data_IF_074416400779
#
_entry.id   IF_074416400779
#
_cell.length_a   1.000
_cell.length_b   1.000
_cell.length_c   1.000
_cell.angle_alpha   90.00
_cell.angle_beta   90.00
_cell.angle_gamma   90.00
#
_symmetry.space_group_name_H-M   'P 1'
#
loop_
_entity.id
_entity.type
_entity.pdbx_description
1 polymer ?
#
# COMPACT_ATOMS: atom_id res chain seq x y z
N UNK A 1 -18.01 32.37 3.07
CA UNK A 1 -18.60 31.90 3.77
C UNK A 1 -17.81 31.62 5.53
N UNK A 2 -18.70 31.49 6.83
CA UNK A 2 -17.80 31.01 7.81
C UNK A 2 -18.54 30.15 8.38
N UNK A 3 -16.88 29.06 9.38
CA UNK A 3 -16.70 27.89 9.63
C UNK A 3 -16.16 28.34 10.64
N UNK A 4 -17.44 27.96 12.07
CA UNK A 4 -15.94 28.57 13.31
C UNK A 4 -15.16 29.38 13.45
N UNK A 5 -13.95 29.17 13.26
CA UNK A 5 -12.65 30.27 13.69
C UNK A 5 -12.26 30.78 12.23
N UNK A 6 -12.73 29.92 10.87
CA UNK A 6 -12.23 30.04 9.81
C UNK A 6 -13.56 31.10 9.12
N UNK A 7 -13.16 31.06 7.54
CA UNK A 7 -13.55 32.00 6.82
C UNK A 7 -13.14 31.31 5.05
N UNK A 8 -14.24 31.02 4.48
CA UNK A 8 -13.75 30.92 2.71
C UNK A 8 -14.30 32.41 2.23
N UNK A 9 -13.02 32.63 1.62
CA UNK A 9 -14.17 33.81 1.03
C UNK A 9 -12.97 34.10 -0.62
N UNK A 10 -13.68 34.43 -1.60
CA UNK A 10 -12.30 34.57 -3.08
C UNK A 10 -11.61 33.57 -3.26
N UNK A 11 -12.00 32.33 -3.10
CA UNK A 11 -10.85 31.10 -3.41
C UNK A 11 -9.51 30.96 -2.14
N UNK A 12 -9.88 31.92 -1.16
CA UNK A 12 -8.99 31.64 0.11
C UNK A 12 -9.63 30.83 1.50
N UNK A 13 -8.71 30.48 2.13
CA UNK A 13 -8.99 30.31 3.84
C UNK A 13 -8.79 31.32 4.14
N UNK A 14 -9.10 31.83 5.12
CA UNK A 14 -8.53 33.22 5.64
C UNK A 14 -9.56 32.29 7.54
N UNK A 15 -7.58 33.09 8.08
CA UNK A 15 -8.12 32.29 9.59
C UNK A 15 -7.53 33.62 10.62
N UNK A 16 -7.09 33.09 11.67
CA UNK A 16 -6.38 33.97 12.59
C UNK A 16 -5.33 32.91 13.12
N UNK A 17 -3.83 33.32 13.53
CA UNK A 17 -3.17 32.79 14.13
C UNK A 17 -2.07 33.65 14.65
N UNK A 18 -2.11 33.72 16.38
CA UNK A 18 -1.09 34.80 17.20
C UNK A 18 -1.43 35.89 16.68
N UNK A 19 -2.85 36.18 16.90
CA UNK A 19 -3.85 37.83 16.79
C UNK A 19 -2.99 38.00 15.02
N UNK A 20 -2.22 37.47 14.20
CA UNK A 20 -2.61 37.60 12.41
C UNK A 20 -3.27 37.04 11.83
N UNK A 21 -4.28 38.27 11.02
CA UNK A 21 -4.92 37.53 9.35
C UNK A 21 -4.03 36.66 9.20
N UNK A 22 -4.36 35.40 8.94
CA UNK A 22 -3.69 34.48 7.56
C UNK A 22 -4.42 34.22 6.26
N UNK A 23 -4.23 34.12 5.27
CA UNK A 23 -4.68 34.49 3.85
C UNK A 23 -4.13 33.02 3.33
N UNK A 24 -4.64 32.08 2.88
CA UNK A 24 -4.20 30.90 2.56
C UNK A 24 -4.73 30.17 1.04
N UNK A 25 -4.54 30.56 -0.07
CA UNK A 25 -5.20 30.28 -1.01
C UNK A 25 -5.38 28.97 -1.39
N UNK A 26 -7.03 28.85 -1.42
CA UNK A 26 -7.53 27.20 -1.73
C UNK A 26 -6.99 26.10 -2.74
N UNK A 27 -5.60 26.66 -3.91
CA UNK A 27 -5.36 26.22 -4.55
C UNK A 27 -4.10 25.58 -3.87
N UNK A 28 -3.42 25.84 -2.82
CA UNK A 28 -1.98 25.60 -2.15
C UNK A 28 -2.69 24.30 -1.44
N UNK A 29 -3.78 24.16 -0.95
CA UNK A 29 -4.08 23.34 -0.09
C UNK A 29 -4.26 21.35 -0.85
N UNK A 30 -3.14 21.09 -0.76
CA UNK A 30 -3.17 19.89 -1.55
C UNK A 30 -4.20 18.41 -0.78
N UNK A 31 -4.79 18.64 0.43
CA UNK A 31 -5.35 17.83 1.16
C UNK A 31 -5.85 18.05 2.53
N UNK A 32 -7.14 17.92 2.43
CA UNK A 32 -7.99 18.48 3.50
C UNK A 32 -8.59 16.96 4.06
N UNK A 33 -9.06 16.75 5.62
CA UNK A 33 -9.40 15.87 6.38
C UNK A 33 -10.31 16.48 7.47
N UNK A 34 -11.54 15.26 7.94
CA UNK A 34 -11.93 16.05 9.14
C UNK A 34 -11.15 14.78 10.39
N UNK A 35 -10.59 15.00 11.37
CA UNK A 35 -9.59 14.52 12.05
C UNK A 35 -10.91 14.26 13.84
N UNK A 36 -11.40 13.07 13.96
CA UNK A 36 -12.37 13.17 15.28
C UNK A 36 -11.15 12.74 16.21
N UNK A 37 -11.12 13.09 17.25
CA UNK A 37 -10.21 12.95 18.72
C UNK A 37 -11.16 12.56 19.85
N UNK A 38 -10.58 10.92 20.21
CA UNK A 38 -11.37 10.32 21.07
C UNK A 38 -12.42 9.17 20.58
N UNK A 39 -12.78 9.17 19.16
CA UNK A 39 -13.09 7.69 18.82
C UNK A 39 -12.54 6.24 19.09
N UNK A 40 -11.62 6.47 19.63
CA UNK A 40 -11.30 4.98 19.62
C UNK A 40 -11.12 5.07 21.54
N UNK A 41 -11.68 6.18 22.35
CA UNK A 41 -11.74 5.97 23.82
C UNK A 41 -12.97 5.43 24.06
N UNK A 42 -12.55 4.38 25.22
CA UNK A 42 -13.48 3.34 25.63
C UNK A 42 -14.93 4.30 26.44
N UNK A 43 -16.25 3.90 26.09
CA UNK A 43 -17.09 4.46 26.56
C UNK A 43 -17.61 5.38 27.12
N UNK A 44 -17.07 5.57 28.05
CA UNK A 44 -17.05 6.11 29.41
C UNK A 44 -16.42 7.47 28.73
N UNK A 45 -15.78 7.83 28.23
CA UNK A 45 -14.81 8.84 27.29
C UNK A 45 -15.58 9.72 26.14
N UNK A 46 -16.61 8.81 25.34
CA UNK A 46 -17.35 9.35 24.32
C UNK A 46 -18.11 10.80 24.76
N UNK A 47 -18.26 11.30 25.77
CA UNK A 47 -18.82 12.72 25.77
C UNK A 47 -17.77 13.51 25.26
N UNK A 48 -16.61 13.73 24.52
CA UNK A 48 -15.75 14.67 24.54
C UNK A 48 -15.19 14.60 23.02
N UNK A 49 -15.98 14.00 21.72
CA UNK A 49 -15.54 13.86 20.35
C UNK A 49 -15.06 15.35 20.30
N UNK A 50 -13.87 15.47 19.85
CA UNK A 50 -13.38 16.78 19.09
C UNK A 50 -12.96 16.96 17.46
N UNK A 51 -14.19 17.58 17.03
CA UNK A 51 -13.62 17.34 15.17
C UNK A 51 -12.66 18.43 14.77
N UNK A 52 -12.02 18.17 13.95
CA UNK A 52 -11.01 19.22 13.24
C UNK A 52 -10.69 18.62 11.71
N UNK A 53 -10.81 20.04 11.37
CA UNK A 53 -10.80 20.13 10.03
C UNK A 53 -9.17 20.24 9.82
N UNK A 54 -8.56 19.20 9.52
CA UNK A 54 -7.06 19.38 9.41
C UNK A 54 -6.67 19.51 7.48
N UNK A 55 -6.14 20.61 7.85
CA UNK A 55 -5.68 20.96 6.18
C UNK A 55 -4.03 20.85 5.89
N UNK A 56 -3.88 20.50 4.69
CA UNK A 56 -2.18 20.35 3.80
C UNK A 56 -2.10 20.51 3.22
N UNK A 57 -1.08 21.59 3.22
CA UNK A 57 -0.23 22.73 1.86
C UNK A 57 0.78 22.18 1.20
N UNK A 58 0.58 22.61 -0.15
CA UNK A 58 1.87 22.42 -1.14
C UNK A 58 3.19 22.38 -0.09
N UNK A 59 3.69 23.79 0.61
CA UNK A 59 4.52 23.74 1.41
C UNK A 59 4.99 22.84 2.39
N UNK A 60 3.92 21.73 2.68
CA UNK A 60 4.22 20.62 3.56
C UNK A 60 3.45 21.31 5.14
N UNK A 61 2.83 22.64 5.06
CA UNK A 61 2.42 23.05 6.38
C UNK A 61 0.96 22.47 6.20
N UNK A 62 0.71 22.28 8.31
CA UNK A 62 -0.24 21.92 8.71
C UNK A 62 -1.32 22.68 9.40
N UNK A 63 -2.26 22.47 9.24
CA UNK A 63 -3.35 23.56 9.78
C UNK A 63 -4.19 22.60 10.56
N UNK A 64 -4.70 22.74 11.51
CA UNK A 64 -5.88 22.16 12.45
C UNK A 64 -6.74 22.82 12.73
N UNK A 65 -8.19 23.00 12.56
CA UNK A 65 -9.56 24.17 13.46
C UNK A 65 -10.26 23.11 13.96
N UNK A 66 -10.33 23.27 14.80
CA UNK A 66 -11.41 22.89 16.01
C UNK A 66 -13.03 23.26 15.46
N UNK A 67 -13.86 22.85 14.82
CA UNK A 67 -15.50 22.92 14.38
C UNK A 67 -16.06 21.68 14.68
N UNK A 68 -17.66 22.19 14.58
CA UNK A 68 -18.66 20.90 14.26
C UNK A 68 -18.75 20.05 13.13
N UNK A 69 -18.79 18.84 13.12
CA UNK A 69 -18.53 17.80 12.19
C UNK A 69 -19.61 18.40 10.60
N UNK A 70 -20.43 19.23 11.15
CA UNK A 70 -21.42 19.77 10.17
C UNK A 70 -20.58 20.66 9.59
N UNK A 71 -20.20 21.48 10.39
CA UNK A 71 -19.37 22.63 9.32
C UNK A 71 -17.82 22.33 8.68
N UNK A 72 -17.35 21.51 9.45
CA UNK A 72 -16.04 20.38 8.68
C UNK A 72 -16.70 20.06 7.19
N UNK A 73 -17.31 19.40 7.24
CA UNK A 73 -17.99 18.88 5.56
C UNK A 73 -18.43 19.81 4.86
N UNK A 74 -19.00 20.73 5.09
CA UNK A 74 -19.75 21.74 4.71
C UNK A 74 -18.08 22.61 3.49
N UNK A 75 -16.94 22.73 5.03
CA UNK A 75 -16.50 23.82 4.30
C UNK A 75 -15.53 22.95 3.84
N UNK A 76 -15.27 21.59 3.66
CA UNK A 76 -14.65 20.28 2.59
C UNK A 76 -15.27 20.75 1.63
N UNK A 77 -16.70 21.08 1.33
CA UNK A 77 -17.43 20.65 -0.05
C UNK A 77 -16.81 22.00 -0.70
N UNK A 78 -16.97 22.81 0.15
CA UNK A 78 -16.54 24.56 -0.25
C UNK A 78 -14.88 24.54 -0.97
N UNK A 79 -14.18 23.91 -0.07
CA UNK A 79 -12.74 24.13 -0.64
C UNK A 79 -12.16 23.12 -2.04
N UNK A 80 -13.13 22.30 -1.64
CA UNK A 80 -13.12 21.40 -2.81
C UNK A 80 -13.48 22.16 -4.40
N UNK A 81 -14.66 22.95 -3.93
CA UNK A 81 -15.01 23.45 -5.34
C UNK A 81 -13.99 24.71 -5.82
N UNK A 82 -13.86 25.30 -5.09
CA UNK A 82 -12.63 25.76 -5.16
C UNK A 82 -10.75 25.42 -6.07
N UNK A 83 -11.04 24.32 -5.20
CA UNK A 83 -9.42 23.54 -5.55
C UNK A 83 -10.21 21.90 -5.86
N UNK A 84 -10.96 21.63 -7.29
CA UNK A 84 -11.00 20.36 -7.28
C UNK A 84 -9.96 18.80 -7.31
N UNK A 85 -8.94 19.79 -7.90
CA UNK A 85 -7.46 18.83 -7.45
C UNK A 85 -6.97 18.60 -6.39
N UNK A 86 -7.56 18.90 -5.05
CA UNK A 86 -7.46 18.79 -3.81
C UNK A 86 -7.94 17.49 -3.28
N UNK A 87 -7.14 16.45 -2.46
CA UNK A 87 -7.65 15.40 -2.00
C UNK A 87 -8.62 16.09 -0.48
N UNK A 88 -9.45 15.07 -0.76
CA UNK A 88 -10.55 14.97 0.62
C UNK A 88 -10.80 13.57 1.37
N UNK A 89 -10.85 13.54 2.75
CA UNK A 89 -11.15 12.40 3.03
C UNK A 89 -10.16 11.83 4.12
N UNK A 90 -10.36 10.74 4.57
CA UNK A 90 -9.38 9.22 5.00
C UNK A 90 -9.78 8.84 3.77
N UNK A 91 -9.26 8.22 3.17
CA UNK A 91 -9.28 7.15 2.22
C UNK A 91 -8.49 6.04 3.29
N UNK A 92 -8.97 5.03 4.09
CA UNK A 92 -8.15 4.55 5.13
C UNK A 92 -7.88 3.43 4.18
N UNK A 93 -6.24 3.52 4.31
CA UNK A 93 -5.64 3.16 3.26
C UNK A 93 -6.63 2.30 2.28
N UNK A 94 -6.75 3.08 1.59
CA UNK A 94 -8.31 2.91 0.86
C UNK A 94 -8.45 1.96 -0.61
N UNK A 95 -8.97 0.93 -0.42
CA UNK A 95 -9.29 0.63 -1.95
C UNK A 95 -9.47 1.25 -3.22
N UNK A 96 -8.34 1.71 -3.69
CA UNK A 96 -8.89 2.31 -5.05
C UNK A 96 -9.70 1.14 -6.04
N UNK A 97 -10.66 1.74 -6.28
CA UNK A 97 -11.84 1.27 -7.13
C UNK A 97 -11.31 1.20 -8.30
N UNK A 98 -10.77 -0.10 -8.64
CA UNK A 98 -10.66 -0.52 -9.97
C UNK A 98 -11.26 -1.45 -10.67
N UNK A 99 -11.37 -0.96 -12.01
CA UNK A 99 -12.50 -2.88 -12.81
C UNK A 99 -11.70 -4.15 -12.91
N UNK A 100 -10.39 -3.92 -12.88
CA UNK A 100 -9.70 -5.06 -13.17
C UNK A 100 -8.35 -5.78 -12.42
N UNK A 101 -8.16 -4.53 -11.20
CA UNK A 101 -6.80 -4.95 -10.68
C UNK A 101 -7.30 -4.55 -9.01
N UNK A 102 -7.33 -5.86 -8.64
CA UNK A 102 -8.44 -5.98 -7.57
C UNK A 102 -7.77 -5.77 -6.17
N UNK A 103 -6.11 -6.11 -6.02
CA UNK A 103 -5.44 -5.62 -4.88
C UNK A 103 -4.80 -4.23 -4.97
N UNK A 104 -5.52 -3.62 -5.80
CA UNK A 104 -4.80 -1.60 -6.10
C UNK A 104 -5.21 -0.67 -4.59
N UNK A 105 -4.39 -0.73 -4.01
CA UNK A 105 -4.45 0.13 -2.57
C UNK A 105 -3.66 1.64 -2.77
N UNK A 106 -4.67 2.53 -2.12
CA UNK A 106 -3.55 4.24 -1.31
C UNK A 106 -2.80 4.04 0.10
N UNK A 107 -1.94 4.12 0.20
CA UNK A 107 -1.17 4.24 1.60
C UNK A 107 -1.63 5.42 2.11
N UNK A 108 -2.08 6.25 1.59
CA UNK A 108 -2.92 7.75 1.76
C UNK A 108 -3.42 7.60 3.03
N UNK A 109 -3.18 8.56 4.21
CA UNK A 109 -3.91 8.44 5.02
C UNK A 109 -3.49 8.06 6.32
N UNK A 110 -2.52 6.84 6.50
CA UNK A 110 -1.64 6.03 7.25
C UNK A 110 -0.82 6.74 8.10
N UNK A 111 -1.20 6.81 9.78
CA UNK A 111 -0.57 7.79 10.43
C UNK A 111 0.84 7.11 10.63
N UNK A 112 1.73 7.92 11.21
CA UNK A 112 3.03 7.93 11.94
C UNK A 112 3.05 8.14 12.93
N UNK A 113 3.71 7.50 13.98
CA UNK A 113 4.10 7.24 15.38
C UNK A 113 3.63 9.16 15.89
N UNK A 114 4.76 9.81 14.66
CA UNK A 114 4.98 11.27 15.62
C UNK A 114 3.40 12.31 15.04
N UNK A 115 2.73 11.62 14.60
CA UNK A 115 1.54 12.12 14.06
C UNK A 115 1.52 12.80 12.81
N UNK A 116 2.31 12.16 12.21
CA UNK A 116 1.96 12.80 10.50
C UNK A 116 1.21 11.83 9.44
N UNK A 117 0.85 12.17 9.03
CA UNK A 117 0.09 11.40 7.65
C UNK A 117 0.60 10.85 6.31
N UNK A 118 0.84 9.96 5.69
CA UNK A 118 1.41 9.62 4.10
C UNK A 118 -0.17 10.33 3.63
N UNK A 119 0.31 11.17 2.67
CA UNK A 119 -0.21 12.10 2.01
C UNK A 119 -0.99 11.30 0.59
N UNK A 120 -2.27 11.13 0.34
CA UNK A 120 -3.13 10.65 -0.09
C UNK A 120 -2.94 10.33 -1.80
N UNK A 121 -3.11 9.76 -2.58
CA UNK A 121 -2.42 9.11 -4.25
C UNK A 121 -0.70 9.67 -4.10
N UNK A 122 -0.38 9.37 -3.31
CA UNK A 122 1.64 9.30 -3.82
C UNK A 122 1.77 7.96 -3.52
N UNK A 123 1.58 7.25 -2.66
CA UNK A 123 1.89 5.77 -2.37
C UNK A 123 1.23 4.54 -2.82
N UNK A 124 1.45 3.97 -4.00
CA UNK A 124 0.37 3.03 -4.42
C UNK A 124 0.82 1.85 -4.31
N UNK A 125 -0.01 0.67 -3.59
CA UNK A 125 0.55 -0.89 -3.90
C UNK A 125 -0.61 -1.52 -4.72
N UNK A 126 -0.16 -2.81 -5.75
CA UNK A 126 -0.98 -3.05 -6.31
C UNK A 126 -0.75 -4.65 -7.00
N UNK A 127 -1.45 -5.49 -7.55
CA UNK A 127 -0.99 -6.58 -8.64
C UNK A 127 -0.68 -6.04 -9.40
N UNK A 128 -0.25 -7.29 -10.63
CA UNK A 128 0.29 -6.93 -11.78
C UNK A 128 -0.87 -6.18 -12.78
N UNK A 129 -0.11 -5.06 -13.50
CA UNK A 129 -1.01 -4.20 -14.04
C UNK A 129 -1.15 -4.72 -15.96
N UNK A 130 -1.28 -6.73 -16.20
CA UNK A 130 -1.81 -6.74 -17.21
C UNK A 130 -2.85 -6.37 -17.70
N UNK A 131 -3.90 -6.76 -16.80
CA UNK A 131 -5.03 -6.84 -17.10
C UNK A 131 -5.79 -5.19 -16.76
N UNK A 132 -4.71 -4.12 -16.78
CA UNK A 132 -5.26 -3.11 -16.50
C UNK A 132 -6.22 -2.50 -17.57
N UNK A 133 -7.94 -2.13 -17.29
CA UNK A 133 -8.95 -1.80 -18.31
C UNK A 133 -8.09 -0.11 -18.67
N UNK A 134 -8.88 0.51 -19.69
CA UNK A 134 -9.08 1.50 -20.24
C UNK A 134 -9.51 2.64 -19.17
N UNK A 135 -10.32 2.27 -18.47
CA UNK A 135 -10.71 2.45 -16.83
C UNK A 135 -10.09 2.64 -16.11
N UNK A 136 -9.38 1.76 -15.89
CA UNK A 136 -8.09 1.63 -14.67
C UNK A 136 -7.07 2.11 -15.06
N UNK A 137 -6.67 2.48 -16.12
CA UNK A 137 -5.41 3.29 -16.82
C UNK A 137 -5.78 5.14 -16.85
N UNK A 138 -7.13 4.97 -16.41
CA UNK A 138 -7.50 6.27 -16.59
C UNK A 138 -7.56 6.87 -14.95
N UNK A 139 -7.89 6.18 -14.19
CA UNK A 139 -7.84 6.51 -13.09
C UNK A 139 -6.65 6.44 -12.30
N UNK A 140 -5.75 5.39 -12.79
CA UNK A 140 -4.10 5.60 -12.47
C UNK A 140 -3.61 6.74 -12.64
N UNK A 141 -3.81 7.57 -13.89
CA UNK A 141 -3.72 9.04 -15.05
C UNK A 141 -4.03 9.95 -14.04
N UNK A 142 -5.27 10.20 -13.98
CA UNK A 142 -6.24 11.55 -13.97
C UNK A 142 -6.11 11.69 -12.38
N UNK A 143 -6.84 10.77 -11.68
CA UNK A 143 -6.80 10.52 -10.97
C UNK A 143 -6.02 10.56 -9.33
N UNK A 144 -4.83 9.27 -10.05
CA UNK A 144 -3.37 9.13 -9.06
C UNK A 144 -2.71 9.99 -9.76
N UNK A 145 -2.67 10.59 -10.91
CA UNK A 145 -1.32 11.26 -11.58
C UNK A 145 -0.43 10.29 -12.02
N UNK A 146 -0.19 9.30 -12.05
CA UNK A 146 0.71 8.31 -11.58
C UNK A 146 2.03 8.36 -12.49
N UNK A 147 3.37 8.45 -12.01
CA UNK A 147 4.61 9.15 -12.74
C UNK A 147 5.69 7.54 -12.78
N UNK A 148 5.31 6.97 -11.50
CA UNK A 148 6.58 5.74 -11.54
C UNK A 148 5.58 4.41 -11.73
N UNK A 149 5.86 3.49 -12.09
CA UNK A 149 5.99 2.08 -11.67
C UNK A 149 7.16 1.15 -10.83
N UNK A 150 7.19 0.61 -10.35
CA UNK A 150 8.19 -0.70 -10.08
C UNK A 150 7.40 -1.63 -10.09
N UNK A 151 8.25 -2.49 -10.70
CA UNK A 151 8.07 -3.61 -10.85
C UNK A 151 8.53 -4.70 -10.26
N UNK A 152 8.31 -5.51 -9.00
CA UNK A 152 9.36 -6.56 -8.48
C UNK A 152 9.26 -8.08 -8.81
N UNK A 153 8.57 -7.93 -10.00
CA UNK A 153 8.33 -9.31 -10.28
C UNK A 153 10.03 -9.36 -11.26
N UNK A 154 10.25 -11.13 -11.41
CA UNK A 154 11.52 -11.42 -11.96
C UNK A 154 10.75 -11.51 -13.61
N UNK A 155 11.84 -11.74 -14.73
CA UNK A 155 11.72 -11.73 -16.20
C UNK A 155 10.81 -12.85 -16.72
N UNK A 156 10.40 -13.83 -16.61
CA UNK A 156 9.84 -14.69 -17.14
C UNK A 156 7.75 -14.34 -16.57
N UNK A 157 7.83 -14.17 -15.10
CA UNK A 157 6.32 -13.57 -15.10
C UNK A 157 6.18 -12.35 -15.77
N UNK A 158 7.06 -11.40 -16.14
CA UNK A 158 7.39 -9.94 -17.06
C UNK A 158 6.95 -10.59 -18.52
N UNK A 159 7.77 -11.44 -19.02
CA UNK A 159 7.50 -12.43 -20.38
C UNK A 159 5.88 -12.58 -20.62
N UNK A 160 5.64 -13.60 -19.44
CA UNK A 160 4.32 -13.86 -19.58
C UNK A 160 2.99 -12.81 -19.55
N UNK A 161 3.35 -12.48 -18.60
CA UNK A 161 2.19 -11.50 -18.44
C UNK A 161 2.71 -9.60 -18.29
N UNK A 162 2.94 -9.00 -19.53
CA UNK A 162 3.46 -8.21 -19.75
C UNK A 162 2.43 -6.82 -19.06
N UNK A 163 3.43 -5.82 -18.03
CA UNK A 163 2.17 -4.98 -18.15
C UNK A 163 1.96 -3.56 -19.28
N UNK A 164 0.68 -3.20 -19.00
CA UNK A 164 0.33 -1.88 -20.14
C UNK A 164 1.11 -1.07 -20.02
N UNK A 165 1.67 -0.17 -21.03
CA UNK A 165 2.14 0.92 -20.80
C UNK A 165 1.39 1.64 -21.18
N UNK A 166 1.54 2.55 -19.40
CA UNK A 166 0.75 4.00 -18.72
C UNK A 166 1.51 5.13 -19.54
N UNK A 167 0.94 6.22 -20.44
CA UNK A 167 1.59 7.02 -21.16
C UNK A 167 2.31 8.37 -20.14
N UNK A 168 3.48 8.43 -20.05
CA UNK A 168 3.92 9.39 -19.57
C UNK A 168 4.81 9.01 -17.99
N UNK A 169 4.58 7.60 -18.01
CA UNK A 169 5.32 6.94 -16.49
C UNK A 169 6.53 6.64 -16.68
N UNK A 170 6.88 6.55 -16.03
CA UNK A 170 8.59 5.70 -15.65
C UNK A 170 8.55 4.34 -15.20
N UNK A 171 8.98 3.31 -15.78
CA UNK A 171 9.09 2.22 -15.15
C UNK A 171 10.58 1.57 -14.54
N UNK A 172 10.46 1.35 -13.42
CA UNK A 172 11.52 0.29 -12.72
C UNK A 172 11.51 -0.75 -12.82
N UNK A 173 12.34 -1.90 -12.89
CA UNK A 173 12.67 -3.29 -13.02
C UNK A 173 13.20 -3.45 -11.77
N UNK A 174 13.20 -4.38 -11.08
CA UNK A 174 13.36 -4.32 -9.36
C UNK A 174 12.89 -5.97 -9.37
N UNK A 175 13.53 -6.63 -10.02
CA UNK A 175 12.99 -8.36 -9.40
C UNK A 175 13.75 -8.40 -8.11
N UNK A 176 12.70 -9.09 -6.91
CA UNK A 176 12.84 -9.11 -5.48
C UNK A 176 13.51 -10.24 -5.52
N UNK A 177 14.03 -11.06 -6.24
CA UNK A 177 14.17 -12.61 -6.32
C UNK A 177 15.60 -12.63 -7.29
N UNK A 178 16.49 -13.49 -7.31
CA UNK A 178 17.23 -13.83 -7.92
C UNK A 178 16.73 -15.27 -9.21
N UNK A 179 17.11 -14.85 -10.33
CA UNK A 179 16.27 -16.08 -11.30
C UNK A 179 17.40 -17.66 -11.36
N UNK A 180 18.95 -16.88 -11.00
CA UNK A 180 19.99 -17.35 -11.03
C UNK A 180 19.89 -18.48 -9.61
N UNK A 181 19.39 -17.99 -8.24
CA UNK A 181 18.88 -19.37 -7.41
C UNK A 181 17.63 -20.34 -7.33
N UNK A 182 17.08 -19.57 -8.80
CA UNK A 182 15.76 -19.73 -8.74
C UNK A 182 15.91 -21.83 -10.20
N UNK A 183 16.70 -21.51 -10.83
CA UNK A 183 17.25 -22.58 -11.67
C UNK A 183 17.52 -23.91 -10.93
N UNK A 184 18.61 -23.62 -9.79
CA UNK A 184 18.84 -24.46 -9.33
C UNK A 184 17.77 -25.21 -8.33
N UNK A 185 16.70 -24.66 -7.91
CA UNK A 185 16.08 -25.40 -6.57
C UNK A 185 14.66 -24.96 -7.13
N UNK A 186 14.45 -26.34 -7.53
CA UNK A 186 12.87 -26.44 -8.05
C UNK A 186 11.83 -26.86 -6.56
N UNK A 187 12.47 -26.43 -5.49
CA UNK A 187 11.54 -26.60 -3.85
C UNK A 187 11.28 -25.24 -3.70
N UNK A 188 11.63 -24.13 -4.93
CA UNK A 188 11.00 -23.17 -3.94
C UNK A 188 9.75 -22.41 -4.32
N UNK A 189 9.08 -21.59 -3.28
CA UNK A 189 7.23 -21.18 -3.66
C UNK A 189 7.56 -21.17 -5.25
N UNK A 190 8.46 -20.01 -5.18
CA UNK A 190 8.75 -19.21 -6.83
C UNK A 190 8.76 -20.10 -8.14
N UNK A 191 9.74 -21.46 -7.89
CA UNK A 191 9.74 -22.14 -9.14
C UNK A 191 8.49 -22.63 -9.51
N UNK A 192 7.65 -22.99 -8.40
CA UNK A 192 6.24 -23.76 -8.60
C UNK A 192 5.34 -22.29 -9.14
N UNK A 193 5.41 -21.00 -8.83
CA UNK A 193 4.36 -19.89 -8.81
C UNK A 193 4.89 -19.25 -10.34
N UNK A 194 6.13 -19.62 -10.65
CA UNK A 194 6.73 -19.17 -12.10
C UNK A 194 6.14 -19.98 -13.72
N UNK A 195 5.02 -19.99 -13.58
CA UNK A 195 5.04 -21.07 -15.01
C UNK A 195 3.28 -20.70 -15.18
N UNK A 196 2.99 -20.79 -16.45
CA UNK A 196 1.71 -20.80 -16.96
C UNK A 196 0.95 -21.86 -16.65
N UNK A 197 1.70 -23.11 -15.78
CA UNK A 197 1.00 -23.82 -15.38
C UNK A 197 1.45 -24.01 -13.74
N UNK A 198 1.52 -22.79 -13.24
CA UNK A 198 1.09 -22.53 -11.48
C UNK A 198 0.68 -23.55 -10.91
N UNK A 199 -0.63 -23.87 -11.62
CA UNK A 199 -1.90 -24.62 -10.38
C UNK A 199 -1.55 -25.93 -10.58
N UNK A 200 -1.13 -26.51 -11.85
CA UNK A 200 -0.55 -27.96 -11.89
C UNK A 200 0.33 -28.41 -10.50
N UNK A 201 1.55 -27.25 -11.03
CA UNK A 201 2.49 -27.35 -10.33
C UNK A 201 2.39 -27.33 -8.71
N UNK A 202 1.39 -26.59 -8.33
CA UNK A 202 0.97 -26.45 -6.86
C UNK A 202 0.50 -27.58 -6.92
N UNK A 203 -0.87 -28.06 -7.47
CA UNK A 203 -1.52 -29.40 -6.82
C UNK A 203 -0.76 -30.76 -6.97
N UNK A 204 0.93 -30.52 -7.74
CA UNK A 204 1.65 -31.84 -8.23
C UNK A 204 2.34 -31.71 -6.61
N UNK A 205 2.90 -30.83 -6.09
CA UNK A 205 3.54 -30.82 -4.74
C UNK A 205 3.09 -31.40 -4.08
N UNK A 206 4.27 -32.49 -3.45
CA UNK A 206 4.03 -33.35 -1.88
C UNK A 206 4.23 -32.40 -0.23
N UNK A 207 5.12 -31.14 -0.92
CA UNK A 207 5.55 -30.62 0.61
C UNK A 207 4.14 -29.73 0.96
N UNK A 208 4.55 -29.12 2.38
CA UNK A 208 4.20 -28.04 2.48
C UNK A 208 4.09 -26.71 2.00
N UNK A 209 3.19 -26.17 1.46
CA UNK A 209 3.68 -25.21 0.75
C UNK A 209 3.14 -24.13 2.09
N UNK A 210 2.84 -24.03 3.06
CA UNK A 210 2.71 -23.35 3.98
C UNK A 210 4.52 -22.69 4.84
N UNK A 211 4.93 -23.60 4.82
CA UNK A 211 6.40 -23.71 4.98
C UNK A 211 7.20 -22.98 4.36
N UNK A 212 6.74 -23.52 2.96
CA UNK A 212 7.86 -22.78 1.65
C UNK A 212 7.83 -21.23 1.77
N UNK A 213 6.45 -20.85 1.82
CA UNK A 213 5.68 -19.68 1.68
C UNK A 213 6.35 -18.25 3.11
N UNK A 214 6.25 -19.51 4.13
CA UNK A 214 7.41 -18.66 5.27
C UNK A 214 8.37 -18.29 5.15
N UNK A 215 10.02 -19.20 4.80
CA UNK A 215 10.67 -19.65 4.66
C UNK A 215 10.73 -18.25 3.64
N UNK A 216 10.38 -18.12 2.63
CA UNK A 216 10.66 -17.06 1.29
C UNK A 216 10.40 -15.81 2.53
N UNK A 217 9.30 -15.24 3.41
CA UNK A 217 9.37 -13.95 3.72
C UNK A 217 10.41 -13.93 4.47
N UNK A 218 11.44 -14.90 5.08
CA UNK A 218 12.56 -15.11 5.50
C UNK A 218 13.99 -14.50 4.44
N UNK A 219 13.57 -15.16 3.53
CA UNK A 219 14.60 -14.98 2.77
C UNK A 219 14.75 -13.86 1.61
N UNK A 220 13.62 -13.18 1.96
CA UNK A 220 13.07 -11.45 1.11
C UNK A 220 14.60 -10.22 2.27
N UNK A 221 14.44 -11.02 3.28
CA UNK A 221 15.06 -9.66 3.97
C UNK A 221 16.86 -10.35 4.80
N UNK A 222 16.80 -11.73 4.52
CA UNK A 222 18.25 -12.27 4.48
C UNK A 222 19.10 -12.55 3.50
N UNK A 223 18.67 -12.96 2.52
CA UNK A 223 19.05 -12.93 1.19
C UNK A 223 19.76 -11.66 0.95
N UNK A 224 21.20 -11.36 0.17
CA UNK A 224 21.86 -10.25 -0.06
C UNK A 224 21.29 -9.93 -1.23
N UNK A 225 20.91 -10.32 -2.55
CA UNK A 225 20.18 -10.04 -3.45
C UNK A 225 19.04 -9.18 -3.40
N UNK A 226 17.80 -10.04 -2.29
CA UNK A 226 16.79 -9.44 -2.27
C UNK A 226 17.13 -8.10 -1.07
N UNK A 227 17.95 -7.84 -0.45
CA UNK A 227 18.01 -6.48 0.52
C UNK A 227 18.64 -6.13 -0.45
N UNK A 228 19.31 -5.97 -1.27
CA UNK A 228 19.65 -4.95 -2.67
C UNK A 228 18.86 -4.18 -3.19
N UNK A 229 17.54 -5.49 -3.65
CA UNK A 229 16.60 -4.96 -4.46
C UNK A 229 15.38 -4.32 -3.73
N UNK A 230 15.23 -4.23 -2.12
CA UNK A 230 14.94 -3.54 -1.44
C UNK A 230 15.58 -2.43 -1.08
N UNK A 231 17.27 -2.26 -0.93
CA UNK A 231 17.52 -1.17 -0.94
C UNK A 231 17.31 -0.07 -2.36
N UNK A 232 17.36 -0.42 -3.97
CA UNK A 232 16.88 0.07 -4.71
C UNK A 232 15.92 0.73 -5.17
N UNK A 233 14.50 -0.17 -4.05
CA UNK A 233 13.13 0.32 -4.37
C UNK A 233 13.10 1.69 -3.42
N UNK A 234 13.94 1.48 -2.46
CA UNK A 234 13.59 2.70 -1.37
C UNK A 234 14.50 4.08 -2.48
N UNK A 235 15.85 3.76 -2.51
CA UNK A 235 15.98 5.10 -3.28
C UNK A 235 15.33 5.53 -4.87
N UNK A 236 14.87 4.27 -5.36
CA UNK A 236 13.36 5.33 -6.54
C UNK A 236 12.45 5.83 -5.84
N UNK A 237 11.80 5.37 -4.47
CA UNK A 237 10.92 6.42 -3.79
C UNK A 237 11.53 7.60 -3.65
N UNK A 238 12.96 7.68 -2.79
CA UNK A 238 13.44 8.78 -2.29
C UNK A 238 13.81 9.83 -3.60
N UNK A 239 14.21 9.64 -4.52
CA UNK A 239 14.56 10.62 -5.82
C UNK A 239 12.86 10.62 -6.54
N UNK A 240 11.69 10.35 -6.28
CA UNK A 240 10.43 10.33 -6.90
C UNK A 240 9.99 11.68 -6.31
N UNK A 241 10.07 12.67 -7.07
CA UNK A 241 9.31 13.84 -6.84
C UNK A 241 7.81 14.32 -6.75
N UNK A 242 7.36 13.95 -7.90
CA UNK A 242 6.20 14.18 -8.68
C UNK A 242 4.80 13.34 -9.04
N UNK A 243 3.90 13.25 -8.57
CA UNK A 243 2.96 12.44 -9.02
C UNK A 243 2.73 11.32 -7.91
N UNK A 244 2.03 10.16 -8.47
CA UNK A 244 1.93 8.85 -7.59
C UNK A 244 3.11 8.10 -8.14
N UNK A 245 3.92 7.06 -7.21
CA UNK A 245 4.62 5.91 -7.47
C UNK A 245 3.77 4.77 -7.21
N UNK A 246 3.61 4.19 -8.03
CA UNK A 246 3.15 2.58 -7.93
C UNK A 246 3.83 1.54 -7.77
N UNK A 247 3.86 0.35 -6.66
CA UNK A 247 4.68 -0.97 -7.11
C UNK A 247 3.83 -1.85 -6.78
N UNK A 248 3.85 -3.14 -7.71
CA UNK A 248 3.36 -4.10 -8.09
C UNK A 248 4.35 -5.30 -8.10
N UNK A 249 3.80 -6.66 -7.95
CA UNK A 249 4.04 -7.76 -7.87
C UNK A 249 2.87 -8.88 -8.86
N UNK A 250 2.80 -10.23 -8.88
CA UNK A 250 1.85 -10.68 -9.78
C UNK A 250 0.66 -10.71 -8.65
N UNK A 251 0.61 -10.83 -7.87
CA UNK A 251 -0.89 -10.92 -7.04
C UNK A 251 -1.13 -8.99 -6.03
N UNK A 252 0.16 -8.21 -5.73
CA UNK A 252 0.55 -7.73 -4.82
C UNK A 252 0.25 -7.59 -3.24
N UNK A 253 0.99 -9.03 -3.05
CA UNK A 253 0.43 -9.53 -1.57
C UNK A 253 2.07 -9.78 -1.03
N UNK A 254 2.89 -10.87 -1.64
CA UNK A 254 3.82 -11.00 -0.85
C UNK A 254 5.24 -9.94 -1.00
N UNK A 255 5.71 -9.92 -2.01
CA UNK A 255 7.00 -8.77 -2.57
C UNK A 255 6.49 -7.59 -1.99
N UNK A 256 5.37 -7.56 -2.52
CA UNK A 256 4.70 -6.16 -2.34
C UNK A 256 4.33 -5.69 -0.96
N UNK A 257 4.00 -6.78 -0.24
CA UNK A 257 3.54 -6.85 1.47
C UNK A 257 4.55 -6.81 1.71
N UNK A 258 6.26 -6.92 1.59
CA UNK A 258 7.38 -6.71 2.15
C UNK A 258 7.95 -5.65 1.95
N UNK A 259 8.17 -5.11 0.69
CA UNK A 259 8.66 -3.81 0.39
C UNK A 259 7.98 -2.68 0.90
N UNK A 260 6.50 -2.88 1.12
CA UNK A 260 5.57 -2.10 1.80
C UNK A 260 5.47 -1.70 3.52
N UNK A 261 5.74 -3.01 4.01
CA UNK A 261 5.83 -3.03 5.66
C UNK A 261 7.29 -2.20 5.59
N UNK A 262 8.43 -2.44 5.04
CA UNK A 262 9.81 -1.86 5.11
C UNK A 262 9.52 -0.56 5.41
N UNK A 263 8.77 0.01 4.08
CA UNK A 263 8.40 1.35 3.99
C UNK A 263 7.95 2.23 4.85
N UNK A 264 6.57 1.91 5.55
CA UNK A 264 5.76 1.68 6.42
C UNK A 264 6.01 2.39 7.87
N UNK A 265 7.61 1.16 7.91
CA UNK A 265 8.40 1.16 8.96
C UNK A 265 9.01 1.95 8.91
N UNK A 266 9.92 2.41 7.88
CA UNK A 266 10.87 3.74 7.63
C UNK A 266 10.22 4.88 7.85
N UNK A 267 8.80 5.24 7.47
CA UNK A 267 8.22 6.21 7.96
C UNK A 267 7.53 6.49 9.06
N UNK A 268 7.78 5.43 10.10
CA UNK A 268 7.20 5.67 11.89
C UNK A 268 5.88 4.77 11.79
N UNK A 269 5.14 3.96 10.37
CA UNK A 269 4.01 4.05 10.91
C UNK A 269 4.15 2.81 12.07
N UNK A 270 3.10 2.58 12.96
CA UNK A 270 2.97 1.55 13.98
C UNK A 270 2.81 0.50 13.56
N UNK A 271 2.81 -0.92 14.25
CA UNK A 271 3.23 -2.24 13.88
C UNK A 271 1.87 -2.90 13.31
N UNK A 272 0.71 -2.30 14.17
CA UNK A 272 -0.39 -2.97 14.15
C UNK A 272 -1.08 -2.39 12.74
N UNK A 273 -1.02 -1.22 12.19
CA UNK A 273 -1.39 -0.50 11.25
C UNK A 273 -1.00 -1.08 9.99
N UNK A 274 0.74 -1.32 10.02
CA UNK A 274 1.28 -2.61 9.08
C UNK A 274 1.24 -3.54 8.74
N UNK A 275 0.68 -4.38 10.16
CA UNK A 275 -0.31 -5.75 9.66
C UNK A 275 -1.49 -5.09 9.44
N UNK A 276 -2.16 -4.40 9.63
CA UNK A 276 -3.88 -4.32 8.74
C UNK A 276 -3.65 -4.29 7.55
N UNK A 277 -2.91 -3.70 7.03
CA UNK A 277 -2.37 -3.43 5.71
C UNK A 277 -2.05 -4.28 4.78
N UNK A 278 -1.26 -4.93 5.41
CA UNK A 278 -1.02 -6.35 4.94
C UNK A 278 -1.80 -7.55 4.91
N UNK A 279 -2.44 -7.90 5.95
CA UNK A 279 -3.88 -8.80 6.12
C UNK A 279 -5.00 -8.67 5.01
N UNK A 280 -5.18 -7.33 4.77
CA UNK A 280 -6.16 -6.61 3.64
C UNK A 280 -6.17 -7.32 2.66
N UNK A 281 -4.98 -7.65 2.50
CA UNK A 281 -4.65 -8.21 0.90
C UNK A 281 -5.92 -9.70 0.62
N UNK A 282 -6.03 -10.36 1.85
CA UNK A 282 -6.82 -11.32 1.88
C UNK A 282 -8.51 -10.97 1.34
N UNK A 283 -8.93 -10.01 1.87
CA UNK A 283 -10.18 -9.19 1.56
C UNK A 283 -10.11 -8.94 0.30
N UNK A 284 -8.89 -8.20 -0.39
CA UNK A 284 -8.48 -7.70 -2.10
C UNK A 284 -8.81 -8.29 -2.91
N UNK A 285 -8.53 -10.00 -2.22
CA UNK A 285 -8.01 -11.29 -3.30
C UNK A 285 -9.02 -11.79 -2.66
N UNK A 286 -10.44 -11.74 -2.24
CA UNK A 286 -11.34 -12.63 -1.86
C UNK A 286 -11.85 -13.59 -3.21
N UNK A 287 -12.32 -12.87 -4.14
CA UNK A 287 -12.87 -12.84 -5.66
C UNK A 287 -12.04 -13.76 -6.44
N UNK A 288 -10.42 -13.74 -6.80
CA UNK A 288 -9.72 -14.69 -7.24
C UNK A 288 -9.67 -15.86 -6.29
N UNK A 289 -9.51 -16.11 -5.25
CA UNK A 289 -9.66 -17.13 -4.22
C UNK A 289 -10.51 -18.13 -4.73
N UNK A 290 -11.82 -17.25 -4.37
CA UNK A 290 -13.44 -17.82 -4.74
C UNK A 290 -13.36 -18.43 -6.98
N UNK A 291 -13.03 -17.28 -7.12
CA UNK A 291 -12.79 -18.24 -8.41
C UNK A 291 -12.09 -19.27 -8.51
N UNK A 292 -10.64 -19.37 -8.19
CA UNK A 292 -9.93 -20.60 -8.38
C UNK A 292 -10.61 -21.98 -7.28
N UNK A 293 -11.18 -21.68 -5.88
CA UNK A 293 -11.65 -23.13 -5.67
C UNK A 293 -12.74 -23.61 -6.39
N UNK A 294 -14.14 -22.37 -7.17
CA UNK A 294 -14.89 -22.89 -7.82
C UNK A 294 -14.45 -23.92 -9.39
N UNK A 295 -12.81 -23.46 -9.61
CA UNK A 295 -12.72 -24.27 -11.21
C UNK A 295 -11.67 -25.71 -10.06
N UNK A 296 -11.24 -25.55 -9.30
CA UNK A 296 -11.05 -27.10 -8.54
C UNK A 296 -12.44 -27.67 -8.37
N UNK A 297 -13.12 -27.25 -8.12
CA UNK A 297 -14.78 -27.76 -7.72
C UNK A 297 -15.28 -28.26 -9.26
N UNK A 298 -15.34 -27.66 -10.42
CA UNK A 298 -15.47 -27.72 -11.61
C UNK A 298 -15.07 -28.84 -12.36
N UNK A 299 -13.80 -28.60 -12.10
CA UNK A 299 -12.67 -29.99 -12.35
C UNK A 299 -12.56 -31.19 -11.54
N UNK A 300 -13.39 -31.18 -10.71
CA UNK A 300 -13.19 -32.33 -9.70
C UNK A 300 -11.69 -32.26 -8.60
N UNK A 301 -11.22 -31.53 -8.28
CA UNK A 301 -9.87 -31.35 -8.26
C UNK A 301 -9.82 -30.48 -6.68
N UNK A 302 -11.20 -31.07 -6.22
CA UNK A 302 -11.19 -30.07 -5.34
C UNK A 302 -10.77 -30.63 -3.51
N UNK A 303 -10.22 -31.66 -3.65
CA UNK A 303 -9.60 -32.31 -2.18
C UNK A 303 -9.28 -31.47 -1.06
N UNK A 304 -9.66 -31.97 0.12
CA UNK A 304 -9.32 -30.84 0.97
C UNK A 304 -7.55 -30.34 0.97
N UNK A 305 -6.68 -31.37 0.48
CA UNK A 305 -5.25 -31.27 0.39
C UNK A 305 -4.99 -29.94 -0.54
N UNK A 306 -6.34 -30.25 -1.21
CA UNK A 306 -6.06 -29.10 -3.07
C UNK A 306 -6.50 -27.89 -2.58
N UNK A 307 -7.88 -27.67 -2.19
CA UNK A 307 -7.63 -26.27 -1.54
C UNK A 307 -7.27 -25.52 -0.48
N UNK A 308 -6.41 -26.52 0.51
CA UNK A 308 -5.65 -25.81 1.36
C UNK A 308 -4.19 -25.04 0.41
N UNK A 309 -3.99 -26.30 -0.45
CA UNK A 309 -2.80 -25.57 -1.13
C UNK A 309 -3.37 -24.33 -2.21
N UNK A 310 -3.92 -24.00 -2.66
CA UNK A 310 -4.62 -23.19 -3.38
C UNK A 310 -4.99 -22.01 -2.47
N UNK A 311 -5.62 -22.16 -1.25
CA UNK A 311 -5.90 -20.84 -0.05
C UNK A 311 -4.53 -19.89 -0.04
N UNK A 312 -3.64 -21.24 1.14
CA UNK A 312 -2.34 -20.53 1.14
C UNK A 312 -1.49 -19.99 0.04
N UNK A 313 -1.52 -20.26 -1.23
CA UNK A 313 -1.25 -19.29 -2.40
C UNK A 313 -2.17 -17.96 -2.41
N UNK A 314 -3.42 -17.78 -2.21
CA UNK A 314 -4.25 -16.65 -2.22
C UNK A 314 -3.83 -15.90 -1.13
N UNK A 315 -3.71 -16.39 0.02
CA UNK A 315 -3.65 -15.53 1.45
C UNK A 315 -2.48 -15.29 2.18
N UNK A 316 -2.51 -14.40 2.82
CA UNK A 316 -1.35 -13.95 4.12
C UNK A 316 -1.54 -13.92 4.94
N UNK A 317 -0.79 -14.21 6.07
CA UNK A 317 -0.87 -14.52 7.47
C UNK A 317 0.30 -13.63 8.10
N UNK A 318 -0.67 -13.07 9.47
CA UNK A 318 0.26 -12.33 10.42
C UNK A 318 1.56 -13.11 10.20
N UNK A 319 1.58 -14.19 10.69
CA UNK A 319 2.92 -15.17 11.22
C UNK A 319 4.02 -15.06 10.00
N UNK A 320 3.68 -14.39 8.23
CA UNK A 320 5.07 -14.41 7.47
C UNK A 320 5.74 -13.17 7.94
N UNK A 321 4.62 -12.21 8.37
CA UNK A 321 4.76 -10.83 8.62
C UNK A 321 6.03 -10.63 9.44
N UNK A 322 5.37 -11.44 10.61
CA UNK A 322 6.43 -11.30 11.78
C UNK A 322 7.42 -12.22 12.09
N UNK A 323 7.69 -13.49 11.04
CA UNK A 323 8.71 -14.11 10.81
C UNK A 323 9.68 -13.30 9.98
N UNK A 324 9.89 -12.44 8.67
CA UNK A 324 10.57 -11.69 8.22
C UNK A 324 11.11 -10.43 9.87
N UNK A 325 9.72 -9.84 10.58
CA UNK A 325 10.44 -8.99 11.47
C UNK A 325 11.33 -9.37 12.54
N UNK A 326 11.03 -10.91 12.78
CA UNK A 326 12.09 -11.35 13.78
C UNK A 326 13.51 -11.63 13.47
N UNK A 327 13.35 -12.15 11.82
CA UNK A 327 14.80 -12.36 10.97
C UNK A 327 15.49 -11.07 10.70
N UNK A 328 14.75 -9.92 10.80
CA UNK A 328 15.59 -8.79 10.49
C UNK A 328 16.09 -8.19 12.16
N UNK A 329 15.69 -8.77 13.22
CA UNK A 329 15.93 -8.42 14.45
C UNK A 329 17.32 -9.17 14.60
N UNK A 330 17.04 -10.43 14.53
CA UNK A 330 18.13 -11.07 14.51
C UNK A 330 19.81 -11.21 14.03
N UNK A 331 19.44 -10.47 12.82
CA UNK A 331 20.67 -9.75 11.97
C UNK A 331 21.30 -8.98 12.38
N UNK A 332 20.15 -7.60 12.90
CA UNK A 332 20.76 -6.21 13.27
C UNK A 332 21.71 -6.52 14.72
N UNK A 333 21.01 -7.82 15.52
CA UNK A 333 21.89 -8.15 16.41
C UNK A 333 23.01 -8.80 16.22
N UNK A 334 23.35 -9.41 15.11
CA UNK A 334 24.86 -9.91 15.18
C UNK A 334 25.25 -9.06 14.37
N UNK A 335 25.04 -8.13 13.58
CA UNK A 335 25.89 -7.04 13.32
C UNK A 335 26.73 -6.11 14.16
N UNK A 336 25.46 -5.84 14.72
CA UNK A 336 25.81 -4.69 16.48
C UNK A 336 26.83 -5.79 17.17
N UNK A 337 26.92 -7.15 17.74
CA UNK A 337 28.06 -7.86 18.30
C UNK A 337 29.55 -7.95 17.35
N UNK A 338 29.41 -8.27 16.13
CA UNK A 338 30.59 -7.97 15.12
C UNK A 338 31.50 -6.91 15.43
N UNK A 339 30.48 -5.57 15.29
CA UNK A 339 30.98 -4.16 15.69
C UNK A 339 31.43 -3.86 16.89
N UNK A 340 30.94 -4.66 18.20
CA UNK A 340 31.46 -4.23 19.26
C UNK A 340 32.54 -5.38 20.17
N UNK A 341 33.17 -6.25 18.99
CA UNK A 341 34.45 -6.95 19.36
C UNK A 341 35.51 -6.52 18.23
#
# INVERSE_FOLDING_TARGET
>A
MRYGKIRVEDGNLIFFRHMIQNNLPCRDIVWAYIHREGENAEEAVKQMISNYLVIITRRKKRYQFEMTEHEAQDCLRILKLFNPEMATGFPKGGRITMQSLSNTRDLGAIATKDGRHILPRKLIRSGNLYHASMADQHVLQEDCKLKTVIDLRDQLERNERPDIVVKGVEYYHIPMIDEETISDSPKSVLGILQTNDMLKKVLEYDGDIESLIEQQYENFVKDQYSVKQCARFMDVLLHHENGAALWHCSFGKDRVGVVTALLLCALGVHRDVIREDFIRSNVCLAGELDYMLRYLEANRLDSIANVNKVSALFRVKEEYLDRMFRTIYAEDRKSTRLNSS
#
